data_IF_892554937348
#
_entry.id   IF_892554937348
#
_cell.length_a   1.000
_cell.length_b   1.000
_cell.length_c   1.000
_cell.angle_alpha   90.00
_cell.angle_beta   90.00
_cell.angle_gamma   90.00
#
_symmetry.space_group_name_H-M   'P 1'
#
loop_
_entity.id
_entity.type
_entity.pdbx_description
1 polymer ?
#
# COMPACT_ATOMS: atom_id res chain seq x y z
N UNK A 1 15.71 32.77 -22.48
CA UNK A 1 14.42 33.96 -22.30
C UNK A 1 13.80 33.44 -20.89
N UNK A 2 14.41 34.21 -19.80
CA UNK A 2 13.87 32.86 -18.20
C UNK A 2 12.13 33.66 -18.06
N UNK A 3 11.25 32.75 -18.56
CA UNK A 3 9.83 32.64 -17.52
C UNK A 3 10.11 32.95 -16.02
N UNK A 4 9.89 34.19 -15.54
CA UNK A 4 9.88 34.63 -14.36
C UNK A 4 8.82 33.66 -13.80
N UNK A 5 8.91 32.20 -13.53
CA UNK A 5 7.92 31.10 -12.65
C UNK A 5 7.25 32.04 -11.83
N UNK A 6 6.01 32.61 -12.34
CA UNK A 6 5.02 32.45 -11.57
C UNK A 6 4.24 31.62 -10.67
N UNK A 7 4.76 31.37 -9.29
CA UNK A 7 4.27 30.34 -8.69
C UNK A 7 3.34 29.95 -8.90
N UNK A 8 2.70 28.56 -8.37
CA UNK A 8 1.27 28.14 -8.85
C UNK A 8 0.48 28.01 -7.98
N UNK A 9 -0.51 28.33 -7.66
CA UNK A 9 -1.72 28.04 -7.01
C UNK A 9 -2.11 26.45 -6.99
N UNK A 10 -1.53 25.89 -5.29
CA UNK A 10 -1.70 24.76 -5.42
C UNK A 10 -2.69 24.41 -4.27
N UNK A 11 -3.70 23.56 -4.12
CA UNK A 11 -4.59 22.77 -3.30
C UNK A 11 -4.00 21.54 -3.18
N UNK A 12 -3.99 21.27 -1.67
CA UNK A 12 -3.71 20.06 -1.01
C UNK A 12 -4.85 19.67 -0.35
N UNK A 13 -4.99 18.23 -0.72
CA UNK A 13 -6.29 17.50 -0.33
C UNK A 13 -6.20 16.25 0.84
N UNK A 14 -6.33 16.35 2.00
CA UNK A 14 -6.37 15.31 2.97
C UNK A 14 -7.98 15.11 3.20
N UNK A 15 -7.23 13.55 3.28
CA UNK A 15 -9.41 12.93 3.56
C UNK A 15 -8.72 12.32 4.96
N UNK A 16 -9.33 12.84 5.77
CA UNK A 16 -9.37 12.17 7.34
C UNK A 16 -10.82 11.06 7.57
N UNK A 17 -10.25 9.65 7.83
CA UNK A 17 -11.48 8.91 8.59
C UNK A 17 -10.53 8.22 9.66
N UNK A 18 -11.26 8.97 11.08
CA UNK A 18 -10.61 8.30 12.42
C UNK A 18 -9.35 8.15 12.43
N UNK A 19 -8.46 9.62 12.06
CA UNK A 19 -6.90 9.36 11.97
C UNK A 19 -6.19 9.96 13.34
N UNK A 20 -7.21 10.65 14.30
CA UNK A 20 -6.27 10.83 15.32
C UNK A 20 -5.04 11.81 15.29
N UNK A 21 -4.15 11.60 15.87
CA UNK A 21 -2.92 12.19 16.02
C UNK A 21 -2.24 12.10 14.75
N UNK A 22 -2.39 11.13 14.38
CA UNK A 22 -1.60 11.58 12.36
C UNK A 22 -1.95 12.30 11.50
N UNK A 23 -3.18 12.40 11.91
CA UNK A 23 -4.12 13.64 10.71
C UNK A 23 -3.31 14.58 10.90
N UNK A 24 -3.07 15.23 12.62
CA UNK A 24 -2.42 16.14 13.11
C UNK A 24 -1.13 16.73 12.28
N UNK A 25 -0.73 15.16 12.97
CA UNK A 25 0.84 15.49 12.04
C UNK A 25 1.19 15.79 10.94
N UNK A 26 0.37 15.19 10.28
CA UNK A 26 0.24 15.34 8.43
C UNK A 26 -0.03 17.18 8.14
N UNK A 27 -0.99 17.16 8.95
CA UNK A 27 -1.03 19.21 8.87
C UNK A 27 0.04 19.67 9.37
N UNK A 28 0.36 19.61 10.29
CA UNK A 28 1.84 20.19 10.90
C UNK A 28 2.69 19.90 9.36
N UNK A 29 3.00 18.81 9.18
CA UNK A 29 3.97 18.91 8.30
C UNK A 29 3.31 19.76 6.42
N UNK A 30 2.59 19.95 6.50
CA UNK A 30 1.72 20.25 5.04
C UNK A 30 1.69 22.09 5.32
N UNK A 31 1.74 22.11 6.82
CA UNK A 31 1.74 23.96 7.17
C UNK A 31 3.21 24.15 7.14
N UNK A 32 4.02 23.27 7.30
CA UNK A 32 5.90 23.46 7.05
C UNK A 32 6.22 23.53 5.59
N UNK A 33 5.23 23.53 4.67
CA UNK A 33 5.85 23.41 3.50
C UNK A 33 6.18 24.69 3.15
N UNK A 34 7.49 24.59 2.57
CA UNK A 34 8.19 25.87 1.65
C UNK A 34 7.34 26.80 0.19
N UNK A 35 5.99 26.83 0.81
CA UNK A 35 5.51 27.60 -0.57
C UNK A 35 4.98 28.78 0.03
N UNK A 36 4.69 29.62 -0.83
CA UNK A 36 4.40 30.97 -0.35
C UNK A 36 2.67 30.42 0.28
N UNK A 37 2.61 31.37 1.09
CA UNK A 37 0.86 30.72 2.05
C UNK A 37 -0.08 31.54 1.25
N UNK A 38 0.14 32.76 0.31
CA UNK A 38 -0.87 32.88 -0.49
C UNK A 38 -1.37 32.14 -1.95
N UNK A 39 -0.45 31.09 -2.24
CA UNK A 39 -0.29 30.24 -3.03
C UNK A 39 -0.42 28.74 -2.76
N UNK A 40 -0.83 28.38 -1.46
CA UNK A 40 -1.07 26.85 -0.65
C UNK A 40 -2.45 26.91 -0.08
N UNK A 41 -3.89 26.34 -0.28
CA UNK A 41 -4.74 26.09 0.13
C UNK A 41 -4.84 24.39 0.79
N UNK A 42 -5.01 24.22 1.80
CA UNK A 42 -4.86 22.92 2.55
C UNK A 42 -6.07 22.65 2.78
N UNK A 43 -6.83 21.42 2.48
CA UNK A 43 -8.73 21.19 2.60
C UNK A 43 -8.38 19.98 3.05
N UNK A 44 -8.36 19.84 4.24
CA UNK A 44 -9.56 18.83 5.75
C UNK A 44 -10.82 18.21 4.99
N UNK A 45 -10.95 17.23 4.43
CA UNK A 45 -12.03 16.23 4.37
C UNK A 45 -12.51 15.56 5.61
N UNK A 46 -12.78 15.77 6.48
CA UNK A 46 -13.45 14.73 7.18
C UNK A 46 -14.31 13.52 6.88
N UNK A 47 -14.06 12.42 6.88
CA UNK A 47 -15.21 11.59 6.13
C UNK A 47 -16.00 10.76 7.35
N UNK A 48 -16.96 11.75 8.09
CA UNK A 48 -17.67 11.14 8.55
C UNK A 48 -16.86 10.63 9.94
N UNK A 49 -15.80 11.24 10.23
CA UNK A 49 -15.14 10.17 11.42
C UNK A 49 -15.74 10.72 12.80
N UNK A 50 -15.60 9.72 13.64
CA UNK A 50 -15.81 9.79 15.24
C UNK A 50 -14.97 10.52 16.57
N UNK A 51 -13.64 10.54 15.76
CA UNK A 51 -12.71 11.03 16.64
C UNK A 51 -12.97 12.57 16.60
N UNK A 52 -11.75 13.05 17.45
CA UNK A 52 -11.55 14.87 17.94
C UNK A 52 -11.36 15.68 16.97
N UNK A 53 -10.80 15.07 15.82
CA UNK A 53 -9.98 15.67 15.19
C UNK A 53 -10.48 16.59 14.09
N UNK A 54 -11.66 16.74 13.56
CA UNK A 54 -12.62 18.18 12.82
C UNK A 54 -12.76 19.27 14.45
N UNK A 55 -12.96 18.81 15.57
CA UNK A 55 -12.66 19.64 16.32
C UNK A 55 -11.81 20.85 16.81
N UNK A 56 -10.45 19.61 16.50
CA UNK A 56 -9.24 20.21 16.84
C UNK A 56 -8.86 20.66 15.89
N UNK A 57 -8.94 20.66 13.95
CA UNK A 57 -8.84 21.83 13.55
C UNK A 57 -9.21 22.76 13.43
N UNK A 58 -11.14 23.07 13.62
CA UNK A 58 -11.62 23.91 13.66
C UNK A 58 -11.16 25.30 14.96
N UNK A 59 -10.53 24.72 15.90
CA UNK A 59 -9.90 25.60 17.28
C UNK A 59 -8.24 25.71 16.59
N UNK A 60 -7.41 25.04 16.33
CA UNK A 60 -6.02 24.83 16.32
C UNK A 60 -5.53 25.56 14.62
N UNK A 61 -6.17 25.27 13.44
CA UNK A 61 -6.01 25.26 12.58
C UNK A 61 -6.97 26.05 11.92
N UNK A 62 -7.06 27.35 11.56
CA UNK A 62 -7.75 28.15 11.04
C UNK A 62 -7.69 28.30 9.39
N UNK A 63 -6.15 28.26 9.31
CA UNK A 63 -6.07 28.40 7.77
C UNK A 63 -6.06 27.06 7.09
N UNK A 64 -6.34 26.00 7.92
CA UNK A 64 -6.93 24.79 7.39
C UNK A 64 -8.33 24.67 6.99
N UNK A 65 -8.66 24.65 5.42
CA UNK A 65 -10.32 24.67 4.56
C UNK A 65 -10.78 22.77 5.57
N UNK A 66 -12.18 23.18 6.42
CA UNK A 66 -12.46 21.53 6.69
C UNK A 66 -13.78 21.42 6.36
N UNK A 67 -14.05 20.33 5.82
CA UNK A 67 -15.04 19.80 5.09
C UNK A 67 -15.83 18.52 5.32
N UNK A 68 -16.87 18.76 6.06
CA UNK A 68 -17.17 17.69 6.75
C UNK A 68 -18.96 17.14 6.21
N UNK A 69 -18.97 16.30 5.56
CA UNK A 69 -19.74 15.62 4.64
C UNK A 69 -21.18 14.81 5.52
N UNK A 70 -20.64 14.72 6.49
CA UNK A 70 -21.27 13.86 7.90
C UNK A 70 -21.87 12.21 7.35
N UNK A 71 -21.16 11.76 6.87
CA UNK A 71 -21.26 10.70 5.76
C UNK A 71 -19.71 9.86 5.15
N UNK A 72 -19.46 8.84 5.61
CA UNK A 72 -18.71 8.02 4.91
C UNK A 72 -19.05 7.92 3.13
N UNK A 73 -18.17 8.66 2.67
CA UNK A 73 -18.26 8.65 1.26
C UNK A 73 -16.76 7.56 0.52
N UNK A 74 -16.19 6.97 1.29
CA UNK A 74 -14.88 6.55 1.00
C UNK A 74 -14.05 7.11 -0.07
N UNK A 75 -12.72 6.81 -0.24
CA UNK A 75 -11.92 7.62 -0.26
C UNK A 75 -11.73 8.18 -1.86
N UNK A 76 -12.55 7.66 -2.80
CA UNK A 76 -12.62 8.07 -4.15
C UNK A 76 -14.20 9.36 -3.53
N UNK A 77 -14.74 9.27 -3.03
CA UNK A 77 -15.72 10.70 -2.88
C UNK A 77 -15.78 11.23 -2.10
N UNK A 78 -14.32 11.36 -1.25
CA UNK A 78 -13.47 12.12 -0.18
C UNK A 78 -12.51 13.09 -1.32
N UNK A 79 -11.91 12.35 -1.72
CA UNK A 79 -10.73 12.90 -2.36
C UNK A 79 -11.90 13.85 -3.28
N UNK A 80 -12.71 13.27 -4.02
CA UNK A 80 -13.72 14.49 -5.15
C UNK A 80 -14.36 15.39 -4.53
N UNK A 81 -14.87 15.09 -2.67
CA UNK A 81 -15.30 16.14 -2.47
C UNK A 81 -14.05 17.83 -2.08
N UNK A 82 -12.70 17.22 -1.55
CA UNK A 82 -12.20 18.37 -1.49
C UNK A 82 -11.43 18.63 -2.46
N UNK A 83 -11.09 17.79 -3.57
CA UNK A 83 -11.23 18.62 -5.04
C UNK A 83 -11.65 18.99 -6.13
N UNK A 84 -13.25 19.12 -5.53
CA UNK A 84 -14.13 20.00 -6.02
C UNK A 84 -14.03 21.14 -4.96
N UNK A 85 -14.36 22.31 -6.20
CA UNK A 85 -13.76 23.01 -5.61
C UNK A 85 -12.43 24.32 -5.80
N UNK A 86 -11.64 23.15 -6.46
CA UNK A 86 -10.50 23.48 -7.57
C UNK A 86 -10.82 25.11 -8.15
N UNK A 87 -10.70 26.63 -7.87
CA UNK A 87 -10.74 27.49 -7.94
C UNK A 87 -9.98 28.07 -9.38
N UNK A 88 -8.81 28.97 -9.11
CA UNK A 88 -8.07 28.92 -10.13
C UNK A 88 -7.00 28.58 -9.66
N UNK A 89 -7.22 27.31 -8.98
CA UNK A 89 -5.88 26.79 -8.87
C UNK A 89 -5.39 25.37 -10.09
N UNK A 90 -4.03 25.67 -10.32
CA UNK A 90 -3.48 25.22 -11.69
C UNK A 90 -2.73 23.77 -11.05
N UNK A 91 -2.71 23.17 -9.86
CA UNK A 91 -2.50 21.89 -9.07
C UNK A 91 -3.75 21.69 -8.11
N UNK A 92 -3.67 20.37 -7.96
CA UNK A 92 -4.07 19.46 -6.84
C UNK A 92 -3.20 18.41 -6.55
N UNK A 93 -2.83 18.45 -5.56
CA UNK A 93 -2.11 17.45 -4.51
C UNK A 93 -3.24 16.85 -3.21
N UNK A 94 -2.43 15.53 -3.74
CA UNK A 94 -3.49 14.14 -2.52
C UNK A 94 -2.11 14.18 -1.50
N UNK A 95 -2.43 14.26 0.02
CA UNK A 95 -2.17 13.02 1.25
C UNK A 95 -2.79 12.95 1.64
N UNK A 96 -2.56 11.77 1.59
CA UNK A 96 -2.95 10.76 3.00
C UNK A 96 -3.26 11.44 4.62
N UNK A 97 -3.91 10.94 5.19
CA UNK A 97 -3.83 11.66 6.86
C UNK A 97 -2.53 10.81 7.36
N UNK A 98 -2.83 9.79 7.10
CA UNK A 98 -0.97 9.16 7.85
C UNK A 98 -0.05 9.34 7.75
N UNK A 99 0.24 10.39 6.48
CA UNK A 99 1.59 10.66 6.00
C UNK A 99 2.09 11.99 5.94
N UNK A 100 3.06 12.27 6.33
CA UNK A 100 4.18 13.56 6.35
C UNK A 100 5.23 14.31 5.64
N UNK A 101 4.87 14.82 5.26
CA UNK A 101 5.47 15.65 4.15
C UNK A 101 6.80 16.56 4.66
N UNK A 102 8.20 16.00 3.59
CA UNK A 102 9.65 16.95 3.82
C UNK A 102 9.07 18.44 3.67
N UNK A 103 10.00 19.25 4.06
CA UNK A 103 9.31 20.88 3.39
C UNK A 103 9.18 21.24 2.43
N UNK A 104 9.99 20.71 1.43
CA UNK A 104 10.75 21.25 0.19
C UNK A 104 10.56 20.06 -0.70
N UNK A 105 9.05 19.56 -0.50
CA UNK A 105 8.19 18.09 -0.93
C UNK A 105 8.03 18.51 -2.65
N UNK A 106 7.01 19.90 -2.60
CA UNK A 106 6.03 20.11 -3.66
C UNK A 106 6.39 20.75 -4.07
N UNK A 107 7.50 21.87 -4.41
CA UNK A 107 8.67 22.07 -5.06
C UNK A 107 8.79 21.35 -6.51
N UNK A 108 9.85 20.15 -6.66
CA UNK A 108 10.29 19.04 -7.28
C UNK A 108 9.09 18.80 -7.94
N UNK A 109 8.18 18.18 -7.92
CA UNK A 109 6.78 17.76 -8.55
C UNK A 109 5.79 19.13 -8.95
N UNK A 110 6.06 19.88 -8.64
CA UNK A 110 5.66 21.05 -9.55
C UNK A 110 6.33 21.53 -10.90
N UNK A 111 7.97 21.41 -10.64
CA UNK A 111 8.93 21.82 -11.85
C UNK A 111 8.89 20.53 -12.52
N UNK A 112 8.45 19.05 -12.03
CA UNK A 112 8.54 18.33 -13.54
C UNK A 112 7.14 17.92 -13.91
N UNK A 113 5.61 18.70 -13.54
CA UNK A 113 4.89 18.96 -14.25
C UNK A 113 4.55 19.92 -14.68
N UNK A 114 5.35 21.03 -15.15
CA UNK A 114 5.71 22.05 -15.66
C UNK A 114 6.52 21.69 -17.30
N UNK A 115 7.01 20.53 -16.75
CA UNK A 115 8.52 20.32 -17.92
C UNK A 115 7.96 19.53 -19.21
N UNK A 116 6.34 19.50 -19.19
CA UNK A 116 5.68 19.06 -20.34
C UNK A 116 4.46 19.00 -20.26
N UNK A 117 3.44 19.31 -21.24
CA UNK A 117 2.51 19.67 -21.23
C UNK A 117 1.34 18.53 -21.38
N UNK A 118 1.95 17.16 -21.20
CA UNK A 118 1.34 16.03 -21.63
C UNK A 118 1.86 15.24 -20.20
N UNK A 119 2.09 15.55 -19.35
CA UNK A 119 2.57 15.05 -18.03
C UNK A 119 1.12 15.54 -16.75
N UNK A 120 0.40 14.49 -16.53
CA UNK A 120 -0.60 15.08 -15.79
C UNK A 120 -0.68 14.81 -14.59
N UNK A 121 0.27 13.95 -13.92
CA UNK A 121 0.41 13.79 -12.84
C UNK A 121 2.05 13.56 -12.31
N UNK A 122 2.55 13.72 -11.11
CA UNK A 122 3.62 13.51 -10.09
C UNK A 122 3.75 12.67 -9.30
N UNK A 123 3.96 11.50 -8.89
CA UNK A 123 4.27 10.98 -7.81
C UNK A 123 5.40 11.44 -7.17
N UNK A 124 5.46 11.58 -5.62
CA UNK A 124 6.35 11.65 -4.55
C UNK A 124 6.86 10.17 -4.60
N UNK A 125 8.01 10.20 -4.07
CA UNK A 125 8.86 9.24 -3.13
C UNK A 125 8.64 9.25 -1.80
N UNK A 126 7.66 7.51 -1.52
CA UNK A 126 6.64 7.56 -0.45
C UNK A 126 7.33 6.31 0.01
N UNK A 127 8.13 6.73 1.37
CA UNK A 127 8.89 5.67 2.31
C UNK A 127 7.45 5.30 3.53
N UNK A 128 7.86 4.21 3.68
CA UNK A 128 7.32 4.10 5.09
C UNK A 128 8.00 4.89 6.45
N UNK A 129 6.96 5.64 7.51
CA UNK A 129 7.09 6.65 8.46
C UNK A 129 7.85 5.70 9.20
N UNK A 130 8.17 4.61 9.66
CA UNK A 130 9.40 3.93 10.30
C UNK A 130 10.82 3.73 9.85
N UNK A 131 11.76 3.99 10.22
CA UNK A 131 13.07 3.61 9.98
C UNK A 131 13.43 1.69 10.51
N UNK A 132 14.50 0.58 10.08
CA UNK A 132 14.29 -0.64 10.70
C UNK A 132 15.88 -0.92 10.24
N UNK A 133 16.06 -1.67 11.29
CA UNK A 133 17.05 -2.68 11.48
C UNK A 133 16.95 -3.84 10.50
N UNK A 134 17.70 -4.94 10.02
CA UNK A 134 17.62 -5.70 9.62
C UNK A 134 17.89 -6.89 10.16
N UNK A 135 17.17 -8.09 10.06
CA UNK A 135 18.23 -9.33 10.49
C UNK A 135 18.08 -10.39 9.22
N UNK A 136 18.81 -10.62 8.55
CA UNK A 136 19.18 -12.24 7.65
C UNK A 136 19.11 -13.12 7.96
N UNK A 137 18.48 -14.07 7.58
CA UNK A 137 18.38 -15.77 7.80
C UNK A 137 18.75 -16.55 7.04
N UNK A 138 19.43 -17.37 6.99
CA UNK A 138 19.62 -18.58 6.17
C UNK A 138 19.72 -19.57 7.22
N UNK A 139 19.15 -21.09 6.42
CA UNK A 139 18.93 -22.28 6.34
C UNK A 139 19.18 -23.20 5.14
N UNK A 140 20.35 -23.28 4.89
CA UNK A 140 20.81 -23.80 3.95
C UNK A 140 20.85 -25.30 3.95
N UNK A 141 20.46 -25.97 4.60
CA UNK A 141 19.52 -27.24 4.83
C UNK A 141 18.18 -27.61 4.98
N UNK A 142 17.25 -26.65 4.45
CA UNK A 142 15.83 -26.51 4.86
C UNK A 142 15.47 -27.66 3.93
N UNK A 143 14.59 -28.33 4.19
CA UNK A 143 14.12 -29.59 3.40
C UNK A 143 12.44 -30.04 3.68
N UNK A 144 11.78 -30.47 2.82
CA UNK A 144 10.33 -30.37 3.27
C UNK A 144 10.42 -31.94 4.10
N UNK A 145 9.37 -31.44 5.33
CA UNK A 145 8.90 -32.81 6.30
C UNK A 145 8.34 -34.30 5.34
N UNK A 146 9.03 -35.00 5.00
CA UNK A 146 8.63 -36.12 3.90
C UNK A 146 7.28 -36.76 4.57
N UNK A 147 6.09 -36.46 4.17
CA UNK A 147 4.66 -37.56 4.27
C UNK A 147 4.10 -36.35 5.28
N UNK A 148 4.41 -35.27 5.83
CA UNK A 148 3.60 -34.48 6.83
C UNK A 148 3.64 -32.95 6.32
N UNK A 149 4.56 -32.32 5.68
CA UNK A 149 4.66 -31.31 5.51
C UNK A 149 5.17 -30.64 4.20
N UNK A 150 4.67 -30.29 2.57
CA UNK A 150 5.96 -30.24 1.60
C UNK A 150 6.54 -28.76 1.72
N UNK A 151 6.63 -27.99 2.72
CA UNK A 151 7.35 -26.83 3.02
C UNK A 151 8.88 -27.08 2.88
N UNK A 152 9.58 -26.55 2.34
CA UNK A 152 10.64 -26.31 3.06
C UNK A 152 11.25 -25.54 4.01
N UNK A 153 10.92 -26.57 5.41
CA UNK A 153 11.01 -25.66 6.59
C UNK A 153 12.03 -25.44 6.90
N UNK A 154 12.67 -24.34 7.41
CA UNK A 154 14.02 -23.75 7.95
C UNK A 154 13.22 -24.35 10.06
N UNK A 155 13.79 -22.68 10.28
CA UNK A 155 13.43 -22.90 11.68
C UNK A 155 12.16 -21.60 12.32
N UNK A 156 11.82 -21.83 13.53
CA UNK A 156 10.61 -21.73 13.70
C UNK A 156 10.98 -20.60 14.95
N UNK A 157 10.40 -19.37 14.93
CA UNK A 157 10.00 -18.18 15.45
C UNK A 157 9.47 -18.76 16.51
N UNK A 158 9.50 -18.10 17.73
CA UNK A 158 8.35 -18.19 18.60
C UNK A 158 8.19 -16.92 19.60
N UNK A 159 9.43 -16.31 19.91
CA UNK A 159 9.27 -15.03 20.59
C UNK A 159 10.40 -13.80 20.36
N UNK A 160 10.31 -12.86 20.26
CA UNK A 160 11.50 -11.43 19.91
C UNK A 160 11.55 -10.68 21.19
N UNK A 161 12.54 -10.82 21.75
CA UNK A 161 12.86 -9.82 22.74
C UNK A 161 13.89 -8.49 22.05
N UNK A 162 13.64 -7.10 22.27
CA UNK A 162 14.83 -6.27 22.03
C UNK A 162 15.14 -5.22 23.26
N UNK A 163 16.86 -4.93 23.72
CA UNK A 163 17.08 -4.96 24.94
C UNK A 163 16.59 -5.71 26.28
N UNK A 164 16.27 -6.85 26.08
CA UNK A 164 15.36 -7.38 26.97
C UNK A 164 14.13 -7.60 27.28
N UNK A 165 13.50 -6.57 26.42
CA UNK A 165 11.82 -6.16 26.56
C UNK A 165 11.33 -6.94 24.82
N UNK A 166 9.63 -7.45 25.73
CA UNK A 166 9.27 -8.04 24.76
C UNK A 166 8.78 -6.79 23.95
N UNK A 167 9.12 -7.96 22.57
CA UNK A 167 8.95 -6.78 21.28
C UNK A 167 8.40 -7.33 20.34
N UNK A 168 7.40 -8.32 19.86
CA UNK A 168 6.92 -9.00 18.88
C UNK A 168 6.12 -8.40 17.72
N UNK A 169 5.49 -7.50 18.31
CA UNK A 169 5.02 -6.40 17.56
C UNK A 169 5.88 -5.18 17.05
N UNK A 170 6.96 -5.00 17.33
CA UNK A 170 7.97 -3.99 16.34
C UNK A 170 8.63 -4.98 15.21
N UNK A 171 8.39 -6.38 15.11
CA UNK A 171 9.01 -7.28 13.91
C UNK A 171 8.49 -7.55 13.45
N UNK A 172 8.73 -7.07 11.95
CA UNK A 172 8.16 -8.30 10.74
C UNK A 172 8.98 -8.74 9.79
N UNK A 173 8.36 -10.07 9.82
CA UNK A 173 9.09 -10.95 8.67
C UNK A 173 8.34 -11.47 7.17
N UNK A 174 9.77 -10.90 6.71
CA UNK A 174 9.47 -10.58 4.88
C UNK A 174 9.97 -11.64 3.98
N UNK A 175 10.12 -11.34 2.65
CA UNK A 175 10.37 -12.24 2.28
C UNK A 175 11.43 -13.72 2.42
N UNK A 176 10.47 -14.72 2.22
CA UNK A 176 11.28 -15.86 2.59
C UNK A 176 10.82 -16.97 4.11
N UNK A 177 9.85 -16.28 4.40
CA UNK A 177 8.90 -16.47 5.45
C UNK A 177 7.71 -17.48 4.94
N UNK A 178 7.12 -18.08 6.01
CA UNK A 178 5.74 -18.92 5.70
C UNK A 178 4.23 -18.00 6.41
N UNK A 179 3.69 -18.04 6.09
CA UNK A 179 1.97 -17.37 6.51
C UNK A 179 2.12 -17.75 8.30
N UNK A 180 0.91 -16.88 8.87
CA UNK A 180 1.53 -17.25 10.25
C UNK A 180 1.07 -18.25 10.89
N UNK A 181 1.38 -19.01 12.18
CA UNK A 181 0.73 -19.93 12.95
C UNK A 181 0.03 -19.54 13.84
N UNK A 182 -0.65 -20.60 14.64
CA UNK A 182 -1.52 -20.58 15.48
C UNK A 182 -0.10 -20.52 17.26
N UNK A 183 0.34 -19.57 17.90
CA UNK A 183 1.30 -20.02 18.37
C UNK A 183 0.68 -20.56 20.15
N UNK A 184 1.67 -21.37 19.71
CA UNK A 184 1.61 -22.54 20.98
C UNK A 184 1.65 -22.43 22.60
N UNK A 185 0.26 -21.55 23.31
CA UNK A 185 0.65 -21.27 24.30
C UNK A 185 0.90 -21.52 25.52
N UNK A 186 0.89 -22.72 25.53
CA UNK A 186 1.32 -24.04 26.86
C UNK A 186 2.60 -24.10 26.93
N UNK A 187 3.64 -23.64 25.37
CA UNK A 187 5.05 -23.40 25.70
C UNK A 187 5.33 -22.21 25.51
N UNK A 188 4.32 -21.54 25.53
CA UNK A 188 4.60 -19.65 25.86
C UNK A 188 5.41 -19.12 24.66
N UNK A 189 4.65 -20.28 23.37
CA UNK A 189 4.65 -18.84 22.34
C UNK A 189 3.96 -17.78 22.24
N UNK A 190 4.61 -17.01 21.82
CA UNK A 190 3.87 -15.78 21.72
C UNK A 190 4.01 -15.44 20.10
N UNK A 191 4.81 -15.87 18.76
CA UNK A 191 4.41 -16.13 17.57
C UNK A 191 4.49 -17.32 17.43
N UNK A 192 4.18 -17.53 15.82
CA UNK A 192 4.53 -19.06 15.05
C UNK A 192 5.00 -19.01 13.75
N UNK A 193 5.94 -18.55 13.47
CA UNK A 193 6.53 -17.95 12.19
C UNK A 193 7.93 -19.18 11.43
N UNK A 194 7.44 -20.02 10.77
CA UNK A 194 8.75 -20.94 10.14
C UNK A 194 9.41 -20.37 8.50
N UNK A 195 10.54 -19.93 9.14
CA UNK A 195 11.49 -19.48 7.63
C UNK A 195 11.43 -20.66 6.58
N UNK A 196 11.90 -20.61 5.33
CA UNK A 196 12.34 -21.25 4.44
C UNK A 196 13.65 -21.48 4.43
N UNK A 197 14.35 -21.29 3.53
CA UNK A 197 16.09 -21.61 3.05
C UNK A 197 16.33 -20.51 3.48
N UNK A 198 15.46 -18.98 3.10
CA UNK A 198 16.49 -17.41 3.69
C UNK A 198 15.10 -17.07 4.19
N UNK A 199 15.18 -15.75 5.03
CA UNK A 199 14.62 -15.22 5.32
C UNK A 199 14.95 -13.65 5.68
N UNK A 200 14.23 -12.44 6.04
CA UNK A 200 14.46 -11.29 6.11
C UNK A 200 13.72 -10.88 7.32
N UNK A 201 14.14 -10.62 8.18
CA UNK A 201 13.62 -9.71 9.63
C UNK A 201 13.63 -8.38 9.64
N UNK A 202 13.03 -7.48 9.95
CA UNK A 202 12.50 -5.63 9.72
C UNK A 202 12.21 -5.76 11.30
N UNK A 203 13.46 -4.62 12.32
CA UNK A 203 12.99 -4.65 13.23
C UNK A 203 12.85 -2.88 13.53
N UNK A 204 11.21 -2.27 13.40
CA UNK A 204 10.87 -1.24 13.68
C UNK A 204 11.13 -0.23 14.66
N UNK A 205 11.86 0.83 14.30
CA UNK A 205 12.20 2.02 15.27
C UNK A 205 11.78 2.73 15.21
N UNK A 206 10.69 3.25 16.71
CA UNK A 206 9.97 3.71 16.90
C UNK A 206 10.79 5.44 16.92
N UNK A 207 10.34 6.12 16.66
CA UNK A 207 10.65 7.85 16.94
C UNK A 207 10.84 8.46 18.55
N UNK A 208 12.37 8.99 19.03
CA UNK A 208 12.36 9.20 19.99
C UNK A 208 13.07 8.34 21.04
N UNK A 209 13.13 7.32 20.34
CA UNK A 209 13.40 6.22 21.38
C UNK A 209 14.92 6.10 21.07
N UNK A 210 15.99 4.75 21.90
CA UNK A 210 17.28 4.94 21.98
C UNK A 210 17.18 3.70 20.62
N UNK A 211 18.49 3.87 19.87
CA UNK A 211 18.40 2.26 18.93
C UNK A 211 18.81 1.40 19.78
N UNK A 212 18.02 0.61 19.44
CA UNK A 212 18.20 -1.01 20.05
C UNK A 212 19.51 -1.58 19.76
N UNK A 213 20.18 -2.13 20.79
CA UNK A 213 21.54 -2.83 20.70
C UNK A 213 21.43 -3.70 20.75
N UNK A 214 20.23 -4.79 21.32
CA UNK A 214 20.48 -6.62 20.92
C UNK A 214 19.25 -6.71 20.48
N UNK A 215 19.10 -7.59 19.99
CA UNK A 215 17.56 -8.46 19.38
C UNK A 215 18.01 -10.04 19.62
N UNK A 216 17.26 -10.54 20.94
CA UNK A 216 17.06 -12.12 21.44
C UNK A 216 15.79 -12.32 20.53
N UNK A 217 16.18 -13.33 19.65
CA UNK A 217 15.29 -14.30 18.73
C UNK A 217 14.94 -15.78 19.77
N UNK A 218 13.87 -16.16 20.11
CA UNK A 218 13.26 -17.47 20.63
C UNK A 218 13.11 -18.48 19.31
N UNK A 219 14.22 -19.43 18.54
CA UNK A 219 14.26 -20.24 17.70
C UNK A 219 14.20 -21.59 18.24
N UNK A 220 13.69 -22.38 17.38
CA UNK A 220 14.23 -24.06 17.40
C UNK A 220 13.56 -24.33 16.22
N UNK A 221 14.30 -26.20 16.68
CA UNK A 221 13.56 -26.78 15.14
C UNK A 221 13.04 -28.56 15.63
N UNK A 222 12.19 -28.20 15.65
CA UNK A 222 11.20 -29.06 16.45
C UNK A 222 11.42 -30.45 15.50
N UNK A 223 11.36 -30.54 14.50
CA UNK A 223 11.15 -31.95 13.29
C UNK A 223 12.69 -32.44 13.40
N UNK A 224 13.43 -31.72 13.31
CA UNK A 224 15.05 -32.12 12.78
C UNK A 224 15.98 -30.82 13.41
N UNK A 225 17.46 -31.51 13.56
CA UNK A 225 18.23 -30.47 13.58
C UNK A 225 18.71 -29.52 12.29
N UNK A 226 19.08 -28.39 12.42
CA UNK A 226 19.12 -27.24 11.62
C UNK A 226 20.32 -26.64 11.71
N UNK A 227 21.40 -25.90 11.20
CA UNK A 227 22.00 -25.05 11.43
C UNK A 227 21.90 -23.77 10.32
N UNK A 228 21.61 -22.76 11.18
CA UNK A 228 21.10 -21.72 10.98
C UNK A 228 21.90 -20.73 11.03
N UNK A 229 22.49 -19.71 9.78
CA UNK A 229 23.20 -18.50 10.04
C UNK A 229 22.07 -17.20 10.33
N UNK A 230 22.25 -16.39 10.71
CA UNK A 230 21.91 -15.05 11.66
C UNK A 230 23.14 -14.07 11.71
N UNK A 231 22.63 -12.78 10.14
CA UNK A 231 23.34 -12.12 9.87
C UNK A 231 23.19 -10.49 10.70
N UNK A 232 23.38 -9.63 11.08
CA UNK A 232 22.96 -8.36 11.02
C UNK A 232 24.31 -7.48 10.00
N UNK A 233 24.05 -6.09 10.38
CA UNK A 233 25.31 -5.34 9.54
C UNK A 233 26.47 -5.59 10.22
N UNK A 234 26.65 -5.83 11.76
CA UNK A 234 27.23 -6.13 12.74
C UNK A 234 28.22 -7.09 13.15
N UNK A 235 26.88 -8.32 13.16
CA UNK A 235 27.23 -9.60 13.69
C UNK A 235 26.91 -10.62 12.68
N UNK A 236 27.19 -11.80 12.90
CA UNK A 236 27.08 -13.22 12.42
C UNK A 236 27.04 -14.12 13.23
N UNK A 237 26.11 -15.12 13.48
CA UNK A 237 26.26 -16.42 14.42
C UNK A 237 25.44 -17.20 13.25
N UNK A 238 26.50 -18.69 13.60
CA UNK A 238 25.70 -19.66 13.06
C UNK A 238 25.28 -20.19 14.32
N UNK A 239 24.28 -20.89 14.36
CA UNK A 239 23.75 -22.05 15.20
C UNK A 239 23.44 -23.32 15.05
N UNK A 240 23.73 -24.02 15.86
CA UNK A 240 23.04 -25.60 15.95
C UNK A 240 21.88 -25.56 16.59
N UNK A 241 20.77 -25.51 15.95
CA UNK A 241 19.27 -25.62 16.04
C UNK A 241 18.82 -26.88 16.70
N UNK A 242 18.46 -27.14 17.49
CA UNK A 242 17.87 -28.93 18.15
C UNK A 242 16.55 -28.43 18.01
N UNK A 243 15.19 -29.57 18.76
CA UNK A 243 14.24 -29.69 19.30
C UNK A 243 13.73 -28.81 20.08
N UNK A 244 14.53 -28.46 21.04
CA UNK A 244 14.47 -27.43 22.03
C UNK A 244 14.82 -25.50 21.68
N UNK A 245 13.63 -25.07 22.53
CA UNK A 245 13.75 -23.53 21.93
C UNK A 245 14.66 -23.15 22.78
N UNK A 246 15.51 -22.31 22.48
CA UNK A 246 16.63 -21.61 22.44
C UNK A 246 16.70 -20.19 22.16
N UNK A 247 17.70 -19.13 22.86
CA UNK A 247 17.78 -17.57 22.53
C UNK A 247 19.18 -17.41 22.13
N UNK A 248 18.70 -16.50 21.10
CA UNK A 248 20.13 -16.44 20.21
C UNK A 248 20.22 -14.66 20.58
N UNK A 249 20.81 -14.13 20.99
CA UNK A 249 21.20 -13.17 20.84
C UNK A 249 22.07 -12.12 19.91
N UNK A 250 21.80 -11.33 19.19
CA UNK A 250 22.41 -10.59 18.19
C UNK A 250 22.48 -9.32 18.10
N UNK A 251 23.67 -9.09 17.77
CA UNK A 251 24.15 -7.15 17.76
C UNK A 251 23.53 -6.64 17.23
N UNK A 252 22.94 -5.32 17.29
CA UNK A 252 22.06 -4.36 15.98
C UNK A 252 23.32 -3.26 15.65
N UNK A 253 23.35 -3.20 14.99
CA UNK A 253 24.16 -2.03 14.14
C UNK A 253 23.18 -0.60 14.75
N UNK A 254 23.67 0.39 14.06
CA UNK A 254 23.27 2.17 15.18
C UNK A 254 22.27 2.92 13.30
N UNK A 255 22.84 2.35 12.67
CA UNK A 255 22.38 2.51 11.06
C UNK A 255 20.80 2.09 10.52
N UNK A 256 19.47 2.85 11.11
CA UNK A 256 18.28 2.56 10.56
C UNK A 256 18.81 2.85 8.82
N UNK A 257 17.61 1.74 7.81
CA UNK A 257 17.59 2.03 6.67
C UNK A 257 16.12 2.12 6.46
N UNK A 258 15.70 3.10 5.53
CA UNK A 258 14.58 3.80 4.96
C UNK A 258 13.82 2.10 4.22
N UNK A 259 12.46 2.19 4.43
CA UNK A 259 12.11 1.05 3.47
C UNK A 259 10.99 2.15 2.44
N UNK A 260 10.61 1.84 1.35
CA UNK A 260 10.09 2.00 0.06
C UNK A 260 8.51 1.41 0.23
N UNK A 261 7.54 2.78 0.08
CA UNK A 261 6.50 2.23 0.11
C UNK A 261 5.60 2.48 -1.10
N UNK A 262 5.95 3.42 -1.52
CA UNK A 262 5.86 3.69 -3.24
C UNK A 262 6.75 4.84 -3.89
N UNK A 263 6.68 4.11 -4.94
CA UNK A 263 7.56 4.92 -5.99
C UNK A 263 7.04 4.97 -7.66
N UNK A 264 5.45 4.74 -7.61
CA UNK A 264 4.93 4.74 -8.49
C UNK A 264 3.98 3.47 -8.22
N UNK A 265 3.02 3.47 -9.45
CA UNK A 265 2.27 1.84 -9.35
C UNK A 265 2.28 1.22 -10.52
N UNK A 266 2.48 0.32 -10.53
CA UNK A 266 2.65 -0.74 -11.88
C UNK A 266 0.70 -1.56 -12.40
N UNK A 267 0.99 -1.70 -13.62
CA UNK A 267 0.17 -2.64 -13.75
C UNK A 267 0.97 -4.40 -13.88
N UNK A 268 0.00 -5.22 -13.50
CA UNK A 268 0.79 -6.79 -13.19
C UNK A 268 0.03 -7.30 -14.03
N UNK A 269 0.16 -8.82 -14.25
CA UNK A 269 -0.75 -9.22 -14.99
C UNK A 269 -2.09 -9.73 -14.83
N UNK A 270 -3.05 -10.02 -15.62
CA UNK A 270 -4.77 -10.20 -15.52
C UNK A 270 -4.87 -8.81 -14.27
N UNK A 271 -4.40 -7.54 -15.13
CA UNK A 271 -5.25 -6.21 -14.23
C UNK A 271 -4.71 -6.17 -12.89
N UNK A 272 -3.97 -6.73 -11.55
CA UNK A 272 -3.75 -6.27 -10.63
C UNK A 272 -2.69 -5.05 -10.67
N UNK A 273 -3.22 -4.03 -9.62
CA UNK A 273 -2.31 -3.15 -9.48
C UNK A 273 -1.42 -3.22 -8.35
N UNK A 274 -0.10 -2.56 -7.97
CA UNK A 274 0.12 -2.86 -6.72
C UNK A 274 1.60 -1.58 -7.03
N UNK A 275 1.74 -1.24 -5.86
CA UNK A 275 3.11 -0.33 -5.99
C UNK A 275 5.05 -0.95 -5.97
N UNK A 276 5.33 -0.39 -6.69
CA UNK A 276 6.66 -0.25 -7.09
C UNK A 276 7.28 -0.07 -6.33
N UNK A 277 8.22 -0.88 -5.81
CA UNK A 277 8.83 -0.77 -4.48
C UNK A 277 8.73 -1.09 -3.06
N UNK A 278 7.55 -1.74 -3.65
CA UNK A 278 6.93 -2.11 -2.36
C UNK A 278 7.81 -2.59 -0.74
N UNK A 279 8.02 -2.50 -0.06
CA UNK A 279 8.86 -3.84 1.07
C UNK A 279 9.61 -3.62 0.96
N UNK A 280 10.49 -3.17 -0.43
CA UNK A 280 11.84 -3.19 -0.43
C UNK A 280 13.00 -1.76 0.19
N UNK A 281 13.78 -2.35 0.47
CA UNK A 281 14.93 -1.50 0.90
C UNK A 281 15.30 -0.11 0.55
N UNK A 282 15.21 0.91 1.12
CA UNK A 282 15.87 1.91 0.31
C UNK A 282 17.29 1.98 0.32
N UNK A 283 18.33 1.54 -1.26
CA UNK A 283 19.32 1.21 -1.17
C UNK A 283 19.74 2.50 -2.21
N UNK A 284 19.03 3.45 -2.50
CA UNK A 284 19.33 4.56 -3.64
C UNK A 284 19.10 4.05 -5.23
N UNK A 285 18.30 2.73 -5.26
CA UNK A 285 17.95 1.99 -6.76
C UNK A 285 17.00 3.01 -7.43
N UNK A 286 16.42 4.09 -6.56
CA UNK A 286 14.94 4.35 -7.26
C UNK A 286 15.52 6.62 -7.08
N UNK A 287 16.49 6.59 -7.28
CA UNK A 287 17.42 8.10 -7.44
C UNK A 287 17.21 8.89 -9.45
N UNK A 288 16.15 7.83 -9.65
CA UNK A 288 16.18 8.60 -11.21
C UNK A 288 14.27 8.65 -11.39
N UNK A 289 14.16 10.21 -11.84
CA UNK A 289 12.80 10.32 -12.40
C UNK A 289 12.34 9.19 -13.13
N UNK A 290 11.07 8.89 -13.11
CA UNK A 290 10.81 7.74 -14.08
C UNK A 290 9.61 7.71 -14.40
N UNK A 291 8.60 7.44 -15.65
CA UNK A 291 7.46 7.38 -16.15
C UNK A 291 6.83 5.90 -15.16
N UNK A 292 5.52 5.92 -14.82
CA UNK A 292 4.90 5.03 -14.08
C UNK A 292 3.68 4.70 -15.20
N UNK A 293 3.46 3.68 -14.87
CA UNK A 293 1.95 3.59 -15.18
C UNK A 293 1.02 4.06 -14.93
N UNK A 294 0.57 4.19 -13.66
CA UNK A 294 0.06 4.73 -12.50
C UNK A 294 0.45 5.36 -11.00
N UNK A 295 -0.01 6.17 -10.58
CA UNK A 295 0.64 7.12 -9.46
C UNK A 295 -0.29 6.55 -8.51
N UNK A 296 0.55 6.82 -6.94
CA UNK A 296 -0.49 6.50 -5.92
C UNK A 296 -1.02 7.23 -5.10
N UNK A 297 -2.39 7.37 -4.53
CA UNK A 297 -3.44 8.41 -3.69
C UNK A 297 -2.56 9.19 -2.60
N UNK A 298 -1.59 8.21 -2.07
CA UNK A 298 -1.05 8.60 -0.70
C UNK A 298 -0.02 10.02 -1.11
N UNK A 299 0.35 10.58 -2.03
CA UNK A 299 1.06 11.64 -2.13
C UNK A 299 1.36 11.73 -3.62
N UNK A 300 0.63 12.25 -3.81
CA UNK A 300 0.40 12.89 -5.95
C UNK A 300 0.20 14.13 -6.22
N UNK A 301 1.20 14.71 -7.32
CA UNK A 301 0.11 16.12 -7.58
C UNK A 301 -0.38 15.87 -8.77
N UNK A 302 -1.69 16.04 -8.92
CA UNK A 302 -2.49 16.13 -10.00
C UNK A 302 -2.46 17.78 -10.86
N UNK A 303 -2.22 17.96 -12.60
CA UNK A 303 -2.41 18.79 -12.87
C UNK A 303 -4.29 19.13 -13.52
N UNK A 304 -4.55 20.44 -13.05
CA UNK A 304 -6.19 20.45 -13.52
C UNK A 304 -6.30 20.18 -14.97
N UNK A 305 -5.07 20.54 -15.92
CA UNK A 305 -6.07 20.21 -17.27
C UNK A 305 -6.17 18.32 -17.24
N UNK A 306 -5.27 17.92 -16.29
CA UNK A 306 -5.21 16.48 -16.81
C UNK A 306 -7.17 16.33 -15.89
N UNK A 307 -7.27 16.44 -14.86
CA UNK A 307 -8.58 16.34 -14.31
C UNK A 307 -9.61 17.11 -15.12
N UNK A 308 -9.81 18.41 -15.76
CA UNK A 308 -10.53 18.48 -16.70
C UNK A 308 -11.22 17.63 -17.73
N UNK A 309 -10.37 17.43 -18.37
CA UNK A 309 -10.00 16.32 -19.36
C UNK A 309 -10.34 15.15 -19.35
N UNK A 310 -9.77 14.18 -18.20
CA UNK A 310 -10.08 13.01 -17.66
C UNK A 310 -11.72 12.86 -16.41
N UNK A 311 -12.00 13.71 -16.29
CA UNK A 311 -12.42 13.52 -14.78
C UNK A 311 -12.17 13.43 -13.69
N UNK A 312 -13.01 12.69 -12.73
CA UNK A 312 -11.78 12.99 -11.13
C UNK A 312 -12.24 11.00 -10.96
N UNK A 313 -12.23 11.05 -9.62
CA UNK A 313 -12.35 9.71 -9.23
C UNK A 313 -13.84 8.71 -9.38
N UNK A 314 -13.76 8.04 -9.97
CA UNK A 314 -14.90 6.96 -10.16
C UNK A 314 -15.64 6.92 -8.47
N UNK A 315 -16.40 7.19 -7.83
CA UNK A 315 -17.04 7.28 -6.81
C UNK A 315 -17.74 5.42 -6.39
N UNK A 316 -18.36 5.08 -7.13
CA UNK A 316 -18.52 3.52 -7.12
C UNK A 316 -17.56 3.04 -6.80
N UNK A 317 -16.08 2.85 -7.13
CA UNK A 317 -14.47 2.13 -6.36
C UNK A 317 -15.34 2.08 -4.70
N UNK A 318 -15.45 3.42 -4.13
CA UNK A 318 -15.62 4.21 -2.72
C UNK A 318 -13.95 4.07 -2.59
N UNK A 319 -13.28 2.62 -2.24
CA UNK A 319 -11.92 3.09 -1.98
C UNK A 319 -10.75 1.68 -2.83
N UNK A 320 -9.94 1.87 -2.64
CA UNK A 320 -8.68 0.79 -3.65
C UNK A 320 -9.04 0.85 -5.12
N UNK A 321 -7.80 1.26 -5.82
CA UNK A 321 -8.09 1.32 -7.39
C UNK A 321 -8.55 2.42 -8.12
N UNK A 322 -9.15 3.32 -7.59
CA UNK A 322 -9.63 4.80 -7.87
C UNK A 322 -8.19 4.94 -8.25
N UNK A 323 -7.31 5.61 -8.07
CA UNK A 323 -5.98 6.25 -8.07
C UNK A 323 -5.68 5.37 -9.72
N UNK A 324 -5.82 3.90 -9.96
CA UNK A 324 -5.44 2.93 -11.27
C UNK A 324 -6.59 3.47 -11.98
N UNK A 325 -7.55 3.70 -11.64
CA UNK A 325 -8.95 3.50 -12.90
C UNK A 325 -8.44 5.17 -13.36
N UNK A 326 -8.07 5.82 -12.41
CA UNK A 326 -7.86 7.41 -13.27
C UNK A 326 -6.57 7.47 -13.69
N UNK A 327 -5.47 6.60 -13.20
CA UNK A 327 -4.55 7.10 -14.09
C UNK A 327 -5.07 5.85 -15.73
N UNK A 328 -5.52 4.83 -15.79
CA UNK A 328 -5.69 4.33 -16.75
C UNK A 328 -6.72 5.16 -17.95
N UNK A 329 -7.12 5.88 -17.40
CA UNK A 329 -8.44 6.69 -18.23
C UNK A 329 -7.45 7.87 -17.98
N UNK A 330 -6.39 8.78 -17.68
CA UNK A 330 -5.80 8.82 -18.49
C UNK A 330 -4.56 8.61 -19.32
N UNK A 331 -4.15 7.31 -19.18
CA UNK A 331 -3.06 6.89 -20.09
C UNK A 331 -3.97 6.54 -21.62
N UNK A 332 -5.38 6.49 -21.36
CA UNK A 332 -5.93 6.29 -22.84
C UNK A 332 -6.36 7.39 -23.74
N UNK A 333 -6.10 8.13 -22.69
CA UNK A 333 -6.14 10.09 -23.56
C UNK A 333 -4.84 10.87 -23.88
N UNK A 334 -3.82 9.66 -23.92
CA UNK A 334 -2.21 10.28 -23.76
C UNK A 334 -1.62 11.11 -22.44
N UNK A 335 -2.29 10.81 -21.26
CA UNK A 335 -1.65 11.47 -20.55
C UNK A 335 -0.44 10.59 -19.79
N UNK A 336 1.07 11.39 -19.35
CA UNK A 336 2.19 10.79 -18.60
C UNK A 336 1.67 10.90 -16.87
N UNK A 337 2.74 10.22 -16.67
CA UNK A 337 2.80 10.01 -15.41
C UNK A 337 4.83 9.96 -14.52
N UNK A 338 4.85 10.79 -13.94
CA UNK A 338 6.44 10.88 -13.72
C UNK A 338 5.79 10.45 -12.54
N UNK A 339 6.97 9.76 -11.73
CA UNK A 339 7.57 9.68 -10.46
C UNK A 339 8.78 10.33 -10.39
N UNK A 340 8.79 11.13 -8.87
CA UNK A 340 10.09 12.14 -8.61
C UNK A 340 10.94 11.96 -7.39
N UNK A 341 12.32 11.29 -7.48
CA UNK A 341 12.37 11.18 -6.01
C UNK A 341 13.08 11.78 -5.01
N UNK A 342 12.83 13.31 -5.42
CA UNK A 342 13.24 14.43 -4.73
C UNK A 342 12.05 14.86 -3.98
N UNK A 343 11.60 14.27 -4.30
CA UNK A 343 9.79 14.64 -3.20
C UNK A 343 9.62 13.71 -2.05
N UNK A 344 10.01 14.06 -1.05
CA UNK A 344 10.18 12.85 -0.18
C UNK A 344 8.95 12.67 0.82
N UNK A 345 7.98 11.83 0.93
CA UNK A 345 6.95 11.66 2.36
C UNK A 345 7.44 10.26 2.97
N UNK A 346 6.38 10.63 4.34
CA UNK A 346 6.74 9.46 5.14
C UNK A 346 5.40 9.04 5.36
N UNK A 347 4.81 7.97 5.36
CA UNK A 347 3.41 7.09 5.23
C UNK A 347 3.60 5.88 6.58
N UNK A 348 2.35 5.88 7.26
CA UNK A 348 2.40 5.27 8.46
C UNK A 348 1.18 3.84 7.74
N UNK A 349 1.14 3.84 6.53
CA UNK A 349 0.34 2.82 5.81
C UNK A 349 -0.72 1.75 6.10
N UNK A 350 -1.46 1.86 5.96
CA UNK A 350 -3.00 1.27 6.47
C UNK A 350 -3.48 1.20 7.65
N UNK A 351 -2.92 2.08 8.96
CA UNK A 351 -3.10 2.62 10.13
C UNK A 351 -4.80 2.25 9.97
N UNK A 352 -5.26 2.95 9.21
CA UNK A 352 -7.45 2.78 9.53
C UNK A 352 -8.02 1.91 8.86
N UNK A 353 -7.85 0.99 7.57
CA UNK A 353 -8.30 -0.03 6.73
C UNK A 353 -7.95 -1.43 7.57
N UNK A 354 -6.67 -1.63 7.71
CA UNK A 354 -5.87 -2.71 8.23
C UNK A 354 -5.60 -3.62 7.52
N UNK A 355 -4.51 -4.07 6.46
CA UNK A 355 -3.90 -5.06 5.19
C UNK A 355 -4.77 -6.18 5.56
N UNK A 356 -5.32 -6.77 4.71
CA UNK A 356 -5.85 -7.83 4.59
C UNK A 356 -7.22 -7.86 5.55
N UNK A 357 -8.07 -6.62 5.83
CA UNK A 357 -9.24 -7.14 6.34
C UNK A 357 -10.59 -7.49 5.23
N UNK A 358 -11.48 -7.71 5.58
CA UNK A 358 -12.64 -7.81 4.52
C UNK A 358 -13.22 -6.93 3.74
N UNK A 359 -13.32 -5.68 4.34
CA UNK A 359 -13.31 -4.68 3.35
C UNK A 359 -12.18 -4.75 2.20
N UNK A 360 -11.21 -4.67 2.93
CA UNK A 360 -9.71 -4.24 1.68
C UNK A 360 -9.92 -5.92 0.68
N UNK A 361 -10.13 -6.73 1.04
CA UNK A 361 -10.31 -7.79 0.36
C UNK A 361 -11.22 -7.85 -0.78
N UNK A 362 -12.51 -7.30 -0.10
CA UNK A 362 -13.64 -7.22 -1.06
C UNK A 362 -13.52 -5.94 -2.19
N UNK A 363 -13.07 -4.85 -1.40
CA UNK A 363 -12.98 -3.84 -2.95
C UNK A 363 -11.66 -3.69 -3.41
N UNK A 364 -11.24 -4.44 -3.08
CA UNK A 364 -9.59 -4.92 -4.47
C UNK A 364 -10.08 -6.07 -5.15
N UNK A 365 -10.68 -6.89 -4.64
CA UNK A 365 -10.77 -8.12 -6.08
C UNK A 365 -12.27 -7.34 -6.59
N UNK A 366 -13.30 -6.76 -5.90
CA UNK A 366 -14.03 -6.45 -6.73
C UNK A 366 -14.15 -4.71 -7.84
N UNK A 367 -12.70 -4.34 -7.54
CA UNK A 367 -12.79 -3.05 -8.05
C UNK A 367 -11.51 -3.54 -9.03
N UNK A 368 -10.85 -4.35 -9.29
CA UNK A 368 -10.08 -4.72 -10.37
C UNK A 368 -11.02 -5.04 -11.66
N UNK A 369 -11.93 -6.23 -10.91
CA UNK A 369 -12.80 -6.27 -12.20
C UNK A 369 -13.40 -5.10 -12.77
N UNK A 370 -13.76 -4.39 -11.94
CA UNK A 370 -14.77 -3.35 -12.55
C UNK A 370 -13.68 -2.27 -13.24
N UNK A 371 -12.68 -2.36 -12.84
CA UNK A 371 -11.51 -0.97 -13.83
C UNK A 371 -10.97 -1.89 -14.83
N UNK A 372 -10.77 -3.23 -15.05
CA UNK A 372 -10.77 -4.21 -16.31
C UNK A 372 -11.78 -3.98 -17.39
N UNK A 373 -13.03 -3.98 -16.56
CA UNK A 373 -14.33 -4.10 -17.23
C UNK A 373 -14.13 -2.64 -18.54
N UNK A 374 -14.02 -1.10 -17.01
CA UNK A 374 -13.66 -0.34 -17.97
C UNK A 374 -12.51 -0.09 -18.86
N UNK A 375 -11.69 0.00 -18.48
CA UNK A 375 -10.41 0.33 -18.97
C UNK A 375 -9.34 -1.09 -19.90
N UNK A 376 -9.48 -2.11 -19.80
CA UNK A 376 -8.46 -3.23 -20.35
C UNK A 376 -9.08 -3.69 -21.68
N UNK A 377 -8.12 -4.40 -22.68
CA UNK A 377 -8.71 -4.69 -23.57
C UNK A 377 -10.26 -5.89 -23.79
N UNK A 378 -10.80 -5.87 -24.23
CA UNK A 378 -12.12 -6.57 -24.23
C UNK A 378 -11.76 -7.97 -23.75
N UNK A 379 -10.99 -8.87 -24.42
CA UNK A 379 -10.68 -9.86 -24.06
C UNK A 379 -10.17 -10.23 -22.84
N UNK A 380 -9.47 -9.36 -22.59
CA UNK A 380 -8.86 -9.05 -21.19
C UNK A 380 -9.50 -9.63 -19.80
N UNK A 381 -10.35 -8.80 -20.17
CA UNK A 381 -12.03 -8.07 -19.00
C UNK A 381 -12.56 -9.06 -19.01
N UNK A 382 -13.32 -9.56 -20.27
CA UNK A 382 -13.91 -10.99 -20.35
C UNK A 382 -13.63 -11.97 -19.88
N UNK A 383 -11.89 -12.66 -20.08
CA UNK A 383 -11.33 -13.87 -19.43
C UNK A 383 -11.53 -13.23 -17.56
N UNK A 384 -11.06 -12.03 -17.33
CA UNK A 384 -10.74 -12.01 -16.12
C UNK A 384 -12.39 -12.09 -14.94
N UNK A 385 -13.59 -11.52 -15.83
CA UNK A 385 -15.11 -11.82 -15.28
C UNK A 385 -15.20 -13.35 -15.38
N UNK A 386 -14.94 -13.64 -16.49
CA UNK A 386 -15.48 -15.26 -16.35
C UNK A 386 -14.75 -16.32 -15.21
N UNK A 387 -13.47 -15.96 -15.06
CA UNK A 387 -12.68 -16.00 -14.63
C UNK A 387 -13.05 -16.60 -13.26
N UNK A 388 -13.40 -15.56 -12.82
CA UNK A 388 -14.30 -15.29 -11.47
C UNK A 388 -15.75 -15.97 -11.27
N UNK A 389 -16.52 -15.62 -12.57
CA UNK A 389 -17.31 -16.42 -12.48
C UNK A 389 -17.24 -18.26 -12.14
N UNK A 390 -16.53 -18.54 -12.49
CA UNK A 390 -16.00 -20.32 -12.88
C UNK A 390 -15.49 -20.09 -11.32
N UNK A 391 -14.56 -19.45 -10.77
CA UNK A 391 -14.01 -19.79 -9.44
C UNK A 391 -14.87 -19.42 -8.49
N UNK A 392 -16.41 -18.69 -8.14
CA UNK A 392 -17.23 -18.51 -7.77
C UNK A 392 -17.82 -19.60 -7.56
N UNK A 393 -18.23 -19.85 -9.04
CA UNK A 393 -19.26 -21.10 -9.11
C UNK A 393 -18.88 -22.63 -8.72
N UNK A 394 -17.33 -23.05 -8.77
CA UNK A 394 -16.53 -24.01 -8.60
C UNK A 394 -16.22 -24.03 -6.93
N UNK A 395 -16.39 -23.39 -6.22
CA UNK A 395 -16.30 -23.00 -5.02
C UNK A 395 -17.82 -23.21 -4.13
N UNK A 396 -19.12 -22.57 -4.66
CA UNK A 396 -20.05 -22.64 -4.26
C UNK A 396 -20.36 -24.83 -4.62
N UNK A 397 -20.24 -24.98 -5.80
CA UNK A 397 -20.36 -26.80 -6.11
C UNK A 397 -19.41 -27.31 -5.04
N UNK A 398 -18.53 -26.87 -5.00
CA UNK A 398 -17.71 -27.42 -3.92
C UNK A 398 -17.99 -27.34 -2.05
N UNK A 399 -18.51 -26.47 -1.85
CA UNK A 399 -19.21 -26.21 -0.94
C UNK A 399 -20.23 -26.86 -0.25
N UNK A 400 -21.22 -26.53 -1.55
CA UNK A 400 -22.51 -27.09 -1.00
C UNK A 400 -23.30 -28.22 -1.20
N UNK A 401 -22.46 -28.64 -2.58
CA UNK A 401 -22.64 -29.96 -2.99
C UNK A 401 -21.43 -31.23 -2.54
N UNK A 402 -20.14 -31.13 -2.89
CA UNK A 402 -19.13 -31.84 -3.01
C UNK A 402 -18.84 -32.15 -1.22
N UNK A 403 -18.23 -31.41 -0.66
CA UNK A 403 -18.49 -30.99 1.10
C UNK A 403 -19.35 -31.80 1.50
N UNK A 404 -20.80 -31.54 1.73
CA UNK A 404 -21.89 -32.25 1.94
C UNK A 404 -21.72 -33.46 1.96
N UNK A 405 -21.55 -34.22 0.82
CA UNK A 405 -21.31 -35.57 0.12
C UNK A 405 -20.15 -35.82 0.98
N UNK A 406 -19.04 -35.23 1.48
CA UNK A 406 -17.85 -36.09 1.66
C UNK A 406 -18.21 -36.27 3.43
N UNK A 407 -19.20 -35.39 3.94
CA UNK A 407 -19.23 -35.10 5.69
C UNK A 407 -18.10 -34.01 6.20
N UNK A 408 -17.57 -33.07 5.36
CA UNK A 408 -17.27 -31.94 5.62
C UNK A 408 -17.97 -31.09 5.83
N UNK A 409 -17.75 -30.06 7.82
CA UNK A 409 -18.23 -28.86 7.64
C UNK A 409 -17.50 -27.92 6.57
N UNK A 410 -18.51 -27.12 5.87
CA UNK A 410 -18.41 -26.36 5.00
C UNK A 410 -17.43 -24.72 5.68
N UNK A 411 -16.24 -24.18 5.13
CA UNK A 411 -16.21 -23.21 5.12
C UNK A 411 -16.89 -21.85 4.50
N UNK A 412 -17.55 -21.41 5.61
CA UNK A 412 -18.84 -20.73 5.33
C UNK A 412 -18.33 -19.52 4.55
N UNK A 413 -17.92 -18.99 5.41
CA UNK A 413 -16.76 -17.63 5.11
C UNK A 413 -16.08 -16.71 3.79
N UNK A 414 -15.54 -17.95 3.37
CA UNK A 414 -15.05 -17.78 2.03
C UNK A 414 -15.61 -17.88 0.98
N UNK A 415 -16.81 -18.63 0.83
CA UNK A 415 -17.92 -18.51 -0.14
C UNK A 415 -18.92 -17.76 0.20
N UNK A 416 -19.30 -17.26 1.21
CA UNK A 416 -19.96 -15.85 1.09
C UNK A 416 -19.04 -14.54 0.50
N UNK A 417 -18.04 -14.41 1.21
CA UNK A 417 -17.11 -13.23 0.47
C UNK A 417 -17.09 -13.46 -1.07
N UNK A 418 -16.71 -14.37 -1.94
CA UNK A 418 -16.84 -14.97 -3.54
C UNK A 418 -18.01 -14.36 -3.78
N UNK A 419 -19.06 -14.65 -3.41
CA UNK A 419 -20.57 -13.92 -3.65
C UNK A 419 -21.00 -12.75 -3.86
N UNK A 420 -20.24 -11.75 -2.37
CA UNK A 420 -20.29 -10.84 -2.42
C UNK A 420 -19.54 -10.27 -3.12
N UNK A 421 -18.52 -10.32 -3.73
CA UNK A 421 -17.34 -10.03 -4.76
C UNK A 421 -18.23 -10.12 -5.77
N UNK A 422 -18.69 -11.04 -6.34
CA UNK A 422 -19.47 -11.27 -7.78
C UNK A 422 -20.64 -10.59 -8.19
N UNK A 423 -21.57 -10.14 -6.93
CA UNK A 423 -22.61 -9.59 -6.84
C UNK A 423 -22.38 -7.62 -7.12
N UNK A 424 -21.53 -7.64 -6.11
CA UNK A 424 -21.16 -5.97 -6.29
C UNK A 424 -20.71 -5.66 -8.09
N UNK A 425 -19.62 -7.10 -8.44
CA UNK A 425 -19.10 -6.24 -9.64
C UNK A 425 -20.54 -7.24 -10.71
N UNK A 426 -21.00 -7.61 -10.71
CA UNK A 426 -22.26 -7.93 -11.66
C UNK A 426 -23.39 -6.59 -11.36
N UNK A 427 -23.99 -6.15 -10.45
CA UNK A 427 -24.41 -4.84 -10.14
C UNK A 427 -23.87 -3.41 -10.89
N UNK A 428 -22.42 -3.28 -10.68
CA UNK A 428 -21.74 -2.15 -11.14
C UNK A 428 -21.48 -2.20 -12.41
N UNK A 429 -21.13 -3.85 -13.39
CA UNK A 429 -21.03 -3.65 -14.85
C UNK A 429 -21.16 -2.82 -15.66
N UNK A 430 -22.64 -2.88 -15.82
CA UNK A 430 -23.64 -1.98 -16.47
C UNK A 430 -23.28 -0.93 -16.63
N UNK A 431 -22.67 0.04 -15.70
CA UNK A 431 -22.10 1.25 -15.50
C UNK A 431 -21.20 1.57 -16.17
N UNK A 432 -19.87 0.66 -15.58
CA UNK A 432 -18.66 0.41 -16.44
C UNK A 432 -18.28 0.17 -17.79
N UNK A 433 -19.35 -0.54 -18.62
CA UNK A 433 -19.74 -0.95 -19.60
C UNK A 433 -20.21 0.71 -20.49
N UNK A 434 -20.66 1.37 -19.75
CA UNK A 434 -21.25 2.78 -20.58
C UNK A 434 -20.22 3.72 -20.29
N UNK A 435 -19.52 3.91 -19.51
CA UNK A 435 -18.14 4.86 -19.67
C UNK A 435 -16.73 4.12 -20.30
N UNK A 436 -16.79 2.29 -20.80
CA UNK A 436 -15.89 2.08 -21.49
C UNK A 436 -16.28 2.36 -23.19
N UNK A 437 -17.84 3.08 -23.32
CA UNK A 437 -18.36 3.11 -24.55
C UNK A 437 -17.74 4.58 -24.39
N UNK A 438 -18.33 5.36 -23.93
CA UNK A 438 -18.14 6.97 -23.65
C UNK A 438 -16.54 7.70 -23.71
N UNK A 439 -15.80 7.08 -23.22
CA UNK A 439 -14.39 7.32 -23.44
C UNK A 439 -13.98 6.79 -24.74
N UNK A 440 -13.43 8.37 -25.26
CA UNK A 440 -12.64 8.61 -26.15
C UNK A 440 -11.53 8.49 -26.60
N UNK A 441 -10.48 7.59 -26.24
CA UNK A 441 -8.91 6.98 -26.69
C UNK A 441 -8.45 7.63 -27.48
N UNK A 442 -7.32 8.28 -26.99
CA UNK A 442 -5.78 8.67 -27.99
C UNK A 442 -5.21 7.64 -28.34
N UNK A 443 -5.15 6.97 -27.58
CA UNK A 443 -3.94 5.26 -27.79
C UNK A 443 -4.93 4.17 -27.21
N UNK A 444 -4.66 3.21 -27.57
CA UNK A 444 -5.75 1.97 -28.09
C UNK A 444 -5.51 0.95 -26.55
N UNK A 445 -6.46 0.67 -25.91
CA UNK A 445 -6.02 -0.29 -24.86
C UNK A 445 -4.91 -1.61 -24.40
N UNK A 446 -5.15 -1.94 -26.04
CA UNK A 446 -4.24 -3.09 -26.32
C UNK A 446 -3.03 -2.63 -26.35
N UNK A 447 -2.05 -0.95 -27.08
CA UNK A 447 -0.60 -0.72 -26.12
C UNK A 447 -0.61 -0.68 -25.22
N UNK A 448 -1.37 0.07 -24.57
CA UNK A 448 -1.91 -0.01 -23.21
C UNK A 448 -1.05 -1.26 -22.19
N UNK A 449 -1.29 -2.05 -23.18
CA UNK A 449 -0.50 -3.30 -22.23
C UNK A 449 1.11 -3.80 -22.50
N UNK A 450 1.67 -2.83 -23.15
CA UNK A 450 3.21 -2.75 -23.09
C UNK A 450 3.72 -2.42 -21.23
N UNK A 451 2.42 -2.42 -20.54
CA UNK A 451 3.47 -1.29 -19.33
C UNK A 451 2.80 -2.90 -18.44
N UNK A 452 2.49 -4.09 -18.73
CA UNK A 452 2.22 -4.85 -18.13
C UNK A 452 3.31 -5.56 -17.20
N UNK A 453 3.71 -5.45 -16.15
CA UNK A 453 4.78 -6.60 -15.59
C UNK A 453 4.40 -7.70 -14.90
N UNK A 454 5.67 -8.79 -15.64
CA UNK A 454 5.12 -9.92 -15.21
C UNK A 454 5.81 -10.30 -13.76
N UNK A 455 5.42 -10.83 -13.04
CA UNK A 455 6.16 -11.32 -11.32
C UNK A 455 6.51 -12.84 -12.01
#
# INVERSE_FOLDING_TARGET
>A
MSKTQNTPLVRVVVLNFDGGQMTIDCLDSLLATNWPADKLEIVLVDNGSLDDVAERVRVEYPQVRLLEPLANLGFAGGCNLGMQLAGDHEYVALVNNDATVDRDWLLPLVRVAESADDIGAVNAKILFADRYLGIEVAVPDALPINGRDPRRQGVHFSAVRIDGLRADARVSFDEGFYGPEAPDKESGDEIARWSSERGSIRIAIEADEPLPKVVSLRVSSPDRPHVAILTTEVDEQTQHLDTERTWIDLQLDDRPFDVVNNVGSSLYSGGFGGDRGFLERDLGQYEQPTEVFAWCGGAVLLKRAYLDEVGVFDERLFLYYEDTDLSWRGRLRGWRYLYEPSSLVRHHHASSSGVGSEVFRYHTERNRLLVLAKNAPARGALRAGLGESRRCARWMVSAYILRPLRLQMPERVHSAHRRRVLGGYLQLLPAMLRDRRATKPKVTRRSLMSWEVSK
#
